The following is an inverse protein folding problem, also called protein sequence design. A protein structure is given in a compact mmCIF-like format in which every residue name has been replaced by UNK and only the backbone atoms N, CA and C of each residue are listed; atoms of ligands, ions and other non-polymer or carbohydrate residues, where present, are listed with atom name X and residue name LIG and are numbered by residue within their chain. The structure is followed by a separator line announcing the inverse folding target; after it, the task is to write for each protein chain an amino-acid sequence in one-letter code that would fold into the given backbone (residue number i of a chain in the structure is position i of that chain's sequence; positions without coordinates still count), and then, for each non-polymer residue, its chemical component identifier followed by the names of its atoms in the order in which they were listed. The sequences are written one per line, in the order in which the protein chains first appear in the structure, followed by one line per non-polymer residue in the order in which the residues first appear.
data_IF_151693176359
#
_entry.id   IF_151693176359
#
_cell.length_a   1.000
_cell.length_b   1.000
_cell.length_c   1.000
_cell.angle_alpha   90.00
_cell.angle_beta   90.00
_cell.angle_gamma   90.00
#
_symmetry.space_group_name_H-M   'P 1'
#
loop_
_entity.id
_entity.type
_entity.pdbx_description
1 polymer ?
#
# COMPACT_ATOMS: atom_id res chain seq x y z
N UNK A 1 41.28 35.74 -3.60
CA UNK A 1 40.42 35.24 -2.68
C UNK A 1 38.95 35.62 -2.66
N UNK A 2 38.52 36.01 -3.26
CA UNK A 2 37.08 36.36 -3.71
C UNK A 2 35.84 35.43 -4.03
N UNK A 3 36.45 33.98 -4.74
CA UNK A 3 36.06 32.56 -5.36
C UNK A 3 35.40 32.30 -3.54
N UNK A 4 35.95 32.46 -2.54
CA UNK A 4 35.91 31.18 -1.30
C UNK A 4 34.70 31.80 -0.58
N UNK A 5 34.66 33.07 -0.81
CA UNK A 5 33.39 33.61 0.15
C UNK A 5 31.86 33.59 -0.41
N UNK A 6 31.85 33.35 -1.86
CA UNK A 6 30.77 32.53 -2.38
C UNK A 6 30.71 31.27 -2.14
N UNK A 7 31.20 30.82 -1.50
CA UNK A 7 30.71 29.20 -0.99
C UNK A 7 30.33 28.91 0.15
N UNK A 8 31.44 29.78 1.23
CA UNK A 8 30.52 29.41 2.42
C UNK A 8 29.10 30.02 2.48
N UNK A 9 28.43 31.21 2.11
CA UNK A 9 27.27 31.86 1.81
C UNK A 9 26.22 30.41 1.44
N UNK A 10 26.32 29.99 0.39
CA UNK A 10 25.40 29.25 0.18
C UNK A 10 25.05 27.96 0.65
N UNK A 11 26.28 28.02 1.64
CA UNK A 11 26.09 26.47 2.93
C UNK A 11 25.72 26.52 3.56
N UNK A 12 25.45 27.97 4.38
CA UNK A 12 24.99 28.36 5.78
C UNK A 12 23.32 28.80 5.01
N UNK A 13 22.92 29.08 3.90
CA UNK A 13 21.17 29.43 3.85
C UNK A 13 20.70 27.81 3.55
N UNK A 14 21.17 26.69 3.66
CA UNK A 14 20.80 25.45 3.22
C UNK A 14 19.67 24.76 4.56
N UNK A 15 20.71 25.38 5.66
CA UNK A 15 19.98 24.70 6.39
C UNK A 15 18.90 25.28 8.29
N UNK A 16 18.66 26.55 7.09
CA UNK A 16 17.62 27.16 8.37
C UNK A 16 16.05 26.83 7.34
N UNK A 17 16.27 26.22 6.43
CA UNK A 17 14.79 25.63 5.68
C UNK A 17 13.87 24.75 6.64
N UNK A 18 14.27 24.31 7.63
CA UNK A 18 13.20 23.54 8.45
C UNK A 18 13.46 24.00 9.61
N UNK A 19 12.35 25.32 9.80
CA UNK A 19 12.16 25.64 10.86
C UNK A 19 10.47 25.79 10.88
N UNK A 20 9.74 25.06 11.96
CA UNK A 20 8.25 25.02 11.76
C UNK A 20 7.48 26.21 11.55
N UNK A 21 6.54 25.57 10.28
CA UNK A 21 5.23 26.70 10.12
C UNK A 21 3.82 25.83 10.62
N UNK A 22 3.86 26.36 11.76
CA UNK A 22 2.60 26.26 13.00
C UNK A 22 2.06 27.59 12.50
N UNK A 23 0.44 27.14 11.51
CA UNK A 23 -0.56 28.58 11.54
C UNK A 23 -1.70 27.90 10.75
N UNK A 24 -2.80 27.38 11.06
CA UNK A 24 -4.18 27.54 11.02
C UNK A 24 -4.75 28.24 11.69
N UNK A 25 -5.87 29.32 11.78
CA UNK A 25 -6.79 28.95 11.28
C UNK A 25 -7.93 30.28 10.75
N UNK A 26 -8.88 30.10 9.75
CA UNK A 26 -9.77 30.48 9.74
C UNK A 26 -10.59 31.38 8.55
N UNK A 27 -11.54 30.77 7.95
CA UNK A 27 -12.46 31.49 7.79
C UNK A 27 -12.79 32.55 6.61
N UNK A 28 -13.38 32.63 5.41
CA UNK A 28 -14.76 32.83 4.82
C UNK A 28 -15.24 32.48 3.41
N UNK A 29 -16.33 32.67 2.97
CA UNK A 29 -16.89 31.70 2.24
C UNK A 29 -17.00 32.61 1.39
N UNK A 30 -17.37 31.86 -0.45
CA UNK A 30 -17.46 32.05 -1.19
C UNK A 30 -19.19 31.29 -1.85
N UNK A 31 -20.13 32.33 -2.05
CA UNK A 31 -21.06 31.66 -2.73
C UNK A 31 -21.62 32.27 -4.03
N UNK A 32 -21.32 31.83 -5.29
CA UNK A 32 -22.65 32.45 -6.08
C UNK A 32 -22.77 30.64 -7.24
N UNK A 33 -23.89 30.46 -6.93
CA UNK A 33 -24.76 30.09 -8.28
C UNK A 33 -24.91 30.70 -9.24
N UNK A 34 -25.28 30.18 -10.67
CA UNK A 34 -26.32 30.08 -11.66
C UNK A 34 -25.85 29.77 -12.84
N UNK A 35 -26.53 28.74 -13.61
CA UNK A 35 -27.71 28.69 -14.64
C UNK A 35 -27.08 28.81 -16.00
N UNK A 36 -26.72 27.94 -16.84
CA UNK A 36 -27.98 28.35 -18.13
C UNK A 36 -28.21 26.81 -18.94
N UNK A 37 -29.56 27.24 -18.58
CA UNK A 37 -30.40 26.44 -19.72
C UNK A 37 -30.16 26.26 -20.73
N UNK A 38 -30.47 24.75 -21.48
CA UNK A 38 -30.92 24.26 -22.82
C UNK A 38 -30.71 25.69 -23.77
N UNK A 39 -30.82 24.85 -24.83
CA UNK A 39 -31.48 24.91 -26.24
C UNK A 39 -30.90 23.93 -27.10
N UNK A 40 -32.02 23.57 -27.81
CA UNK A 40 -32.54 21.98 -28.80
C UNK A 40 -32.28 22.72 -29.75
N UNK A 41 -32.11 22.38 -30.94
CA UNK A 41 -33.10 22.19 -32.02
C UNK A 41 -32.82 20.57 -33.03
N UNK A 42 -33.93 20.61 -33.37
CA UNK A 42 -34.21 19.40 -34.08
C UNK A 42 -34.65 19.31 -35.35
N UNK A 43 -34.47 19.38 -36.86
CA UNK A 43 -34.85 19.11 -38.21
C UNK A 43 -33.54 20.05 -38.88
N UNK A 44 -33.35 19.54 -39.92
CA UNK A 44 -34.04 18.78 -41.51
C UNK A 44 -32.91 18.32 -42.04
N UNK A 45 -33.80 17.45 -42.51
CA UNK A 45 -32.40 16.82 -44.16
C UNK A 45 -32.72 17.28 -45.25
N UNK A 46 -31.70 17.99 -46.12
CA UNK A 46 -32.03 17.04 -47.66
C UNK A 46 -31.08 16.64 -48.21
N UNK A 47 -30.90 15.51 -48.41
CA UNK A 47 -30.67 14.85 -50.41
C UNK A 47 -29.83 15.75 -51.30
N UNK A 48 -28.35 15.02 -51.38
CA UNK A 48 -28.08 15.18 -52.62
C UNK A 48 -26.69 14.30 -52.90
N UNK A 49 -26.70 13.28 -53.27
CA UNK A 49 -25.62 12.83 -54.27
C UNK A 49 -24.18 13.06 -54.29
N UNK A 50 -23.35 12.30 -54.76
CA UNK A 50 -22.13 11.73 -54.47
C UNK A 50 -20.77 12.39 -55.61
N UNK A 51 -19.75 12.06 -54.62
CA UNK A 51 -18.25 11.41 -55.81
C UNK A 51 -17.25 11.44 -55.03
N UNK A 52 -16.87 10.33 -55.42
CA UNK A 52 -15.86 9.65 -54.91
C UNK A 52 -14.12 10.00 -54.29
N UNK A 53 -13.41 9.45 -53.65
CA UNK A 53 -12.04 8.93 -53.60
C UNK A 53 -12.12 8.19 -52.40
N UNK A 54 -11.67 6.61 -53.50
CA UNK A 54 -11.26 5.80 -52.43
C UNK A 54 -9.64 6.07 -52.19
N UNK A 55 -9.32 5.24 -50.88
CA UNK A 55 -7.67 4.57 -51.06
C UNK A 55 -8.00 3.01 -50.75
N UNK A 56 -7.17 2.51 -51.03
CA UNK A 56 -6.93 0.93 -51.54
C UNK A 56 -6.72 0.12 -50.24
N UNK A 57 -7.44 -0.86 -49.82
CA UNK A 57 -7.26 -1.90 -49.62
C UNK A 57 -6.27 -2.94 -50.04
N UNK A 58 -4.92 -2.99 -49.25
CA UNK A 58 -4.45 -4.00 -49.07
C UNK A 58 -4.45 -5.22 -48.46
N UNK A 59 -4.25 -6.21 -49.71
CA UNK A 59 -4.63 -7.80 -49.53
C UNK A 59 -3.86 -8.49 -48.82
N UNK A 60 -4.24 -9.77 -48.15
CA UNK A 60 -3.54 -11.03 -47.96
C UNK A 60 -2.02 -11.19 -48.05
N UNK A 61 -1.91 -12.24 -46.49
CA UNK A 61 -1.38 -13.39 -46.77
C UNK A 61 -1.99 -14.31 -45.74
N UNK A 62 -2.83 -15.66 -46.41
CA UNK A 62 -2.96 -16.51 -45.10
C UNK A 62 -2.44 -17.41 -45.82
N UNK A 63 -1.77 -18.61 -44.83
CA UNK A 63 -1.42 -20.05 -45.28
C UNK A 63 -2.42 -20.88 -45.00
N UNK A 64 -3.50 -21.54 -45.82
CA UNK A 64 -4.01 -22.65 -45.70
C UNK A 64 -3.01 -24.19 -45.37
N UNK A 65 -3.25 -24.92 -44.70
CA UNK A 65 -2.98 -26.38 -44.75
C UNK A 65 -3.81 -27.42 -44.36
N UNK A 66 -4.43 -27.48 -45.24
CA UNK A 66 -5.57 -29.13 -44.40
C UNK A 66 -4.84 -30.23 -44.46
N UNK A 67 -5.11 -31.17 -43.25
CA UNK A 67 -5.26 -32.46 -43.30
C UNK A 67 -6.80 -32.87 -42.74
N UNK A 68 -6.88 -33.69 -43.63
CA UNK A 68 -7.91 -34.71 -43.65
C UNK A 68 -8.26 -35.84 -43.05
N UNK A 69 -9.05 -36.63 -42.29
CA UNK A 69 -9.87 -36.97 -41.78
C UNK A 69 -9.59 -38.52 -41.86
N UNK A 70 -8.88 -39.30 -41.13
CA UNK A 70 -8.70 -41.19 -41.07
C UNK A 70 -10.41 -41.56 -40.59
N UNK A 71 -11.04 -42.43 -41.03
CA UNK A 71 -12.31 -43.61 -40.02
C UNK A 71 -11.38 -44.75 -40.50
N UNK A 72 -11.23 -45.31 -39.41
CA UNK A 72 -11.24 -47.04 -39.34
C UNK A 72 -10.87 -47.46 -37.90
N UNK A 73 -11.87 -48.13 -37.26
CA UNK A 73 -12.00 -49.71 -37.31
C UNK A 73 -11.81 -49.93 -35.69
N UNK A 74 -13.51 -49.95 -35.30
CA UNK A 74 -13.39 -51.17 -33.80
C UNK A 74 -13.43 -52.83 -34.20
N UNK A 75 -12.83 -53.49 -34.00
CA UNK A 75 -13.83 -53.94 -32.56
C UNK A 75 -12.62 -54.94 -31.66
N UNK A 76 -13.09 -55.10 -30.08
CA UNK A 76 -13.68 -55.79 -29.62
C UNK A 76 -13.24 -56.09 -28.24
N UNK A 77 -14.34 -56.60 -27.52
CA UNK A 77 -14.47 -56.98 -26.38
C UNK A 77 -13.62 -57.91 -25.62
N UNK A 78 -13.53 -57.85 -24.08
CA UNK A 78 -14.40 -58.99 -22.69
C UNK A 78 -14.88 -58.08 -22.15
N UNK A 79 -16.18 -58.59 -22.39
CA UNK A 79 -16.94 -59.05 -21.07
C UNK A 79 -16.62 -59.76 -19.63
N UNK A 80 -16.90 -58.62 -18.62
CA UNK A 80 -17.35 -59.27 -17.37
C UNK A 80 -17.73 -58.51 -16.21
N UNK A 81 -18.90 -59.02 -15.55
CA UNK A 81 -19.42 -58.77 -14.59
C UNK A 81 -20.24 -57.82 -13.82
N UNK A 82 -20.88 -56.95 -14.07
CA UNK A 82 -22.53 -56.51 -13.35
C UNK A 82 -22.45 -57.10 -11.87
N UNK A 83 -21.96 -56.18 -10.40
CA UNK A 83 -23.15 -56.64 -9.64
C UNK A 83 -24.13 -55.57 -9.74
N UNK A 84 -25.54 -55.91 -9.62
CA UNK A 84 -26.73 -55.34 -9.14
C UNK A 84 -26.72 -53.77 -7.78
N UNK A 85 -27.56 -53.06 -7.73
CA UNK A 85 -27.30 -52.17 -7.02
C UNK A 85 -27.35 -52.02 -5.50
N UNK A 86 -27.00 -52.04 -4.83
CA UNK A 86 -27.06 -51.45 -3.20
C UNK A 86 -28.43 -50.43 -3.03
N UNK A 87 -29.48 -50.41 -3.21
CA UNK A 87 -30.13 -49.33 -2.65
C UNK A 87 -30.02 -48.94 -1.06
N UNK A 88 -29.78 -48.08 -0.60
CA UNK A 88 -29.88 -47.33 0.57
C UNK A 88 -30.69 -46.80 0.61
N UNK A 89 -31.84 -46.90 1.66
CA UNK A 89 -33.11 -46.24 2.07
C UNK A 89 -33.05 -45.05 2.26
N UNK A 90 -34.11 -44.24 1.57
CA UNK A 90 -35.01 -43.00 1.95
C UNK A 90 -35.37 -42.69 3.59
N UNK A 91 -34.49 -42.11 4.22
CA UNK A 91 -34.93 -42.08 5.67
C UNK A 91 -35.90 -40.65 5.30
N UNK A 92 -37.09 -40.81 5.34
CA UNK A 92 -38.49 -40.06 5.64
C UNK A 92 -39.01 -39.77 7.36
N UNK A 93 -38.33 -38.82 8.06
CA UNK A 93 -38.91 -38.31 9.20
C UNK A 93 -38.12 -37.40 9.92
N UNK A 94 -39.06 -36.59 10.26
CA UNK A 94 -40.63 -36.26 10.01
C UNK A 94 -40.19 -34.59 10.46
N UNK A 95 -41.37 -33.78 9.97
CA UNK A 95 -41.39 -32.16 10.22
C UNK A 95 -42.17 -31.78 11.57
N UNK A 96 -42.11 -30.90 12.32
CA UNK A 96 -42.38 -29.96 13.40
C UNK A 96 -42.99 -28.85 12.64
N UNK A 97 -44.07 -28.49 12.67
CA UNK A 97 -44.66 -27.42 13.12
C UNK A 97 -44.40 -25.72 12.20
N UNK A 98 -45.31 -25.45 11.28
CA UNK A 98 -45.18 -23.83 11.14
C UNK A 98 -45.84 -23.51 12.61
N UNK A 99 -45.24 -22.22 13.48
CA UNK A 99 -45.70 -21.87 13.77
C UNK A 99 -46.07 -20.26 13.35
N UNK A 100 -47.22 -20.42 12.94
CA UNK A 100 -47.69 -18.99 12.35
C UNK A 100 -47.76 -17.69 13.37
N UNK A 101 -47.35 -16.64 13.78
CA UNK A 101 -47.24 -15.99 15.01
C UNK A 101 -47.90 -14.63 14.04
N UNK A 102 -48.81 -14.30 14.20
CA UNK A 102 -50.07 -13.36 13.61
C UNK A 102 -49.61 -11.79 14.20
N UNK A 103 -48.97 -10.86 14.18
CA UNK A 103 -49.14 -9.16 14.29
C UNK A 103 -49.40 -8.84 15.95
N UNK A 104 -49.03 -8.03 16.31
CA UNK A 104 -49.99 -6.45 16.64
C UNK A 104 -48.97 -5.45 15.85
N UNK A 105 -50.27 -4.69 15.26
CA UNK A 105 -49.62 -3.25 15.06
C UNK A 105 -49.91 -2.04 16.23
N UNK A 106 -48.97 -0.88 16.65
CA UNK A 106 -49.45 0.20 16.93
C UNK A 106 -49.38 -0.04 18.85
N UNK A 107 -49.26 1.38 19.11
CA UNK A 107 -48.59 2.48 18.42
C UNK A 107 -48.05 3.44 19.74
N UNK A 108 -47.30 4.33 18.70
CA UNK A 108 -47.39 6.27 19.65
C UNK A 108 -45.56 5.86 20.31
N UNK A 109 -45.16 7.19 20.28
CA UNK A 109 -44.31 7.96 21.00
C UNK A 109 -44.51 8.13 22.08
N UNK A 110 -42.52 7.95 22.72
CA UNK A 110 -42.59 8.65 24.16
C UNK A 110 -40.76 9.07 23.70
N UNK A 111 -40.93 10.45 23.24
CA UNK A 111 -39.20 10.54 24.09
C UNK A 111 -39.09 10.90 25.61
N UNK A 112 -37.96 10.36 25.67
CA UNK A 112 -37.28 10.38 26.86
C UNK A 112 -35.87 10.67 26.60
N UNK A 113 -35.69 11.67 26.91
CA UNK A 113 -33.85 12.24 27.13
C UNK A 113 -33.97 12.49 28.49
N UNK A 114 -33.35 12.71 29.38
CA UNK A 114 -31.77 12.02 29.46
C UNK A 114 -31.72 11.43 31.22
N UNK A 115 -30.64 10.44 31.27
CA UNK A 115 -29.69 10.15 32.44
C UNK A 115 -28.63 10.50 31.99
N UNK A 116 -28.67 11.12 33.15
CA UNK A 116 -26.97 12.11 33.12
C UNK A 116 -26.35 10.63 33.96
N UNK A 117 -25.23 10.38 33.94
CA UNK A 117 -24.39 9.47 34.43
C UNK A 117 -23.04 9.96 34.15
N UNK A 118 -22.57 10.23 35.30
CA UNK A 118 -20.63 10.46 35.75
C UNK A 118 -19.86 10.32 34.44
N UNK A 119 -18.91 10.93 34.73
CA UNK A 119 -17.62 11.19 33.73
C UNK A 119 -16.57 9.75 34.58
N UNK A 120 -16.52 8.80 33.83
CA UNK A 120 -15.44 7.92 34.04
C UNK A 120 -14.00 8.53 34.26
N UNK A 121 -13.56 8.51 34.56
CA UNK A 121 -11.73 9.17 35.10
C UNK A 121 -11.31 8.95 33.90
N UNK A 122 -10.64 10.43 33.89
CA UNK A 122 -9.61 10.24 32.97
C UNK A 122 -8.05 8.81 33.00
N UNK A 123 -7.49 8.14 32.05
CA UNK A 123 -5.64 7.76 32.48
C UNK A 123 -5.49 9.20 32.91
N UNK A 124 -4.58 9.01 33.88
CA UNK A 124 -3.60 9.99 34.44
C UNK A 124 -2.41 10.21 33.60
N UNK A 125 -1.91 11.72 33.20
CA UNK A 125 -0.83 11.67 32.38
C UNK A 125 0.40 10.74 33.29
N UNK A 126 1.08 9.82 32.45
CA UNK A 126 2.44 9.59 33.05
C UNK A 126 3.66 10.68 33.04
N UNK A 127 3.56 10.67 33.93
CA UNK A 127 4.51 11.78 33.83
C UNK A 127 6.22 11.35 33.86
N UNK A 128 6.65 11.38 32.79
CA UNK A 128 8.03 10.82 32.45
C UNK A 128 8.65 11.70 33.77
N UNK A 129 9.27 11.32 34.70
CA UNK A 129 10.27 12.14 35.70
C UNK A 129 11.73 12.05 35.31
N UNK A 130 12.07 13.66 35.06
CA UNK A 130 13.35 14.04 34.28
C UNK A 130 14.38 13.41 36.06
N UNK A 131 14.93 13.03 35.78
CA UNK A 131 16.34 12.58 36.89
C UNK A 131 16.69 13.56 37.43
N UNK A 132 16.74 14.74 37.96
CA UNK A 132 17.92 15.34 38.01
C UNK A 132 18.47 14.90 39.06
N UNK A 133 19.64 14.33 38.91
CA UNK A 133 21.11 14.52 39.72
C UNK A 133 21.91 15.10 39.90
N UNK A 134 21.84 15.70 41.66
CA UNK A 134 23.05 17.12 41.82
C UNK A 134 22.98 16.84 43.09
N UNK A 135 24.34 16.30 43.50
CA UNK A 135 25.07 16.68 45.05
C UNK A 135 25.36 15.04 45.66
N UNK A 136 26.67 14.67 46.36
CA UNK A 136 27.31 15.80 47.14
C UNK A 136 28.75 14.78 47.40
N UNK A 137 29.61 15.30 47.07
CA UNK A 137 30.63 13.99 47.19
C UNK A 137 32.01 15.40 47.55
N UNK A 138 32.32 15.87 48.43
CA UNK A 138 33.25 16.53 49.32
C UNK A 138 34.92 15.73 49.25
N UNK A 139 35.67 15.75 48.23
CA UNK A 139 36.82 15.60 49.33
C UNK A 139 37.78 16.84 48.26
N UNK A 140 38.51 17.76 49.64
CA UNK A 140 39.18 18.85 48.77
C UNK A 140 40.90 17.78 48.33
N UNK A 141 41.48 18.36 47.40
CA UNK A 141 42.99 18.41 47.42
C UNK A 141 43.35 20.26 47.43
N UNK A 142 44.29 20.63 48.67
CA UNK A 142 45.52 21.02 48.25
C UNK A 142 45.52 22.28 47.26
N UNK A 143 45.36 23.08 47.20
CA UNK A 143 46.27 24.53 46.14
C UNK A 143 47.12 24.42 46.21
N UNK A 144 48.56 24.02 45.22
CA UNK A 144 49.42 24.75 45.19
C UNK A 144 49.93 24.28 43.40
N UNK A 145 50.08 25.68 43.44
CA UNK A 145 51.09 25.84 42.12
C UNK A 145 50.87 25.94 40.41
N UNK A 146 50.32 27.03 39.92
CA UNK A 146 51.09 27.65 39.03
C UNK A 146 51.66 27.01 38.20
N UNK A 147 50.99 26.51 37.07
CA UNK A 147 51.65 27.02 35.39
C UNK A 147 50.25 27.44 34.62
N UNK A 148 50.10 28.73 34.07
CA UNK A 148 49.38 29.45 33.20
C UNK A 148 50.30 28.71 32.05
N UNK A 149 49.69 27.56 31.09
CA UNK A 149 49.84 26.98 29.88
C UNK A 149 49.49 28.30 29.22
N UNK A 150 50.44 29.41 29.04
CA UNK A 150 49.90 30.29 28.33
C UNK A 150 48.96 29.89 27.03
N UNK A 151 48.51 29.36 26.29
CA UNK A 151 47.23 29.51 25.25
C UNK A 151 48.21 30.42 24.41
N UNK A 152 49.03 29.61 23.42
CA UNK A 152 49.68 30.21 22.48
C UNK A 152 48.53 30.00 21.65
N UNK A 153 48.31 30.94 21.09
CA UNK A 153 47.65 31.53 19.78
C UNK A 153 48.36 31.03 18.67
N UNK A 154 48.54 29.22 18.64
CA UNK A 154 49.37 28.82 17.50
C UNK A 154 48.19 28.93 16.30
N UNK A 155 48.27 30.01 15.36
CA UNK A 155 47.39 29.97 14.46
C UNK A 155 47.71 28.87 13.56
N UNK A 156 46.83 28.13 13.38
CA UNK A 156 46.42 26.97 12.57
C UNK A 156 47.71 27.10 11.23
N UNK A 157 48.98 26.58 11.37
CA UNK A 157 49.71 27.04 10.52
C UNK A 157 49.17 26.02 9.14
N UNK A 158 49.63 26.08 7.70
CA UNK A 158 49.22 25.94 6.59
C UNK A 158 48.71 24.34 6.95
N UNK A 159 49.64 23.51 7.62
CA UNK A 159 49.28 22.13 7.74
C UNK A 159 47.97 22.00 8.45
N UNK A 160 47.44 22.60 9.54
CA UNK A 160 46.05 22.69 10.15
C UNK A 160 44.78 23.26 9.33
N UNK A 161 45.37 24.13 8.48
CA UNK A 161 44.26 24.52 6.88
C UNK A 161 44.37 23.62 6.28
N UNK A 162 45.12 22.46 5.87
CA UNK A 162 44.79 21.57 5.11
C UNK A 162 44.14 20.67 5.65
N UNK A 163 43.94 20.59 6.81
CA UNK A 163 43.65 19.35 7.85
C UNK A 163 42.13 19.27 8.08
N UNK A 164 41.29 20.84 7.82
CA UNK A 164 40.29 21.53 7.79
C UNK A 164 39.63 21.07 6.47
N UNK A 165 40.62 21.46 5.23
CA UNK A 165 40.40 21.04 4.30
C UNK A 165 40.10 19.40 3.49
N UNK A 166 40.81 18.77 4.37
CA UNK A 166 40.33 17.39 4.28
C UNK A 166 39.35 16.74 5.41
N UNK A 167 39.38 17.26 6.71
CA UNK A 167 38.28 16.79 7.63
C UNK A 167 36.37 17.46 7.03
N UNK A 168 35.91 18.41 6.60
CA UNK A 168 35.25 19.27 5.89
C UNK A 168 33.81 18.20 5.23
N UNK A 169 34.86 18.08 3.75
CA UNK A 169 34.36 17.18 2.94
C UNK A 169 34.09 15.67 3.42
N UNK A 170 35.18 14.95 4.46
CA UNK A 170 35.02 13.45 4.94
C UNK A 170 33.64 13.60 6.07
N UNK A 171 33.42 14.47 6.55
CA UNK A 171 32.60 14.65 7.45
C UNK A 171 30.79 15.12 6.42
N UNK A 172 31.14 15.98 5.47
CA UNK A 172 30.59 15.91 4.33
C UNK A 172 29.95 14.66 3.85
N UNK A 173 30.64 13.82 3.40
CA UNK A 173 30.62 12.33 3.28
C UNK A 173 30.07 11.49 4.02
N UNK A 174 30.42 11.66 4.83
CA UNK A 174 30.13 10.86 6.30
C UNK A 174 28.78 11.08 6.86
N UNK A 175 28.14 12.14 6.82
CA UNK A 175 26.90 12.39 6.90
C UNK A 175 26.15 12.04 6.36
N UNK A 176 26.26 12.45 4.77
CA UNK A 176 25.41 11.98 4.15
C UNK A 176 25.45 10.51 3.55
N UNK A 177 26.60 9.55 4.09
CA UNK A 177 26.17 7.70 4.04
C UNK A 177 25.28 7.37 5.21
N UNK A 178 25.31 8.56 6.31
CA UNK A 178 24.53 7.93 7.79
C UNK A 178 22.88 8.34 7.27
N UNK A 179 23.02 9.97 6.30
CA UNK A 179 21.74 9.99 6.17
C UNK A 179 21.08 9.41 5.28
N UNK A 180 22.07 8.81 4.14
CA UNK A 180 21.10 7.52 3.74
C UNK A 180 20.84 6.52 4.27
N UNK A 181 22.06 6.02 5.06
CA UNK A 181 21.75 4.74 5.42
C UNK A 181 20.58 4.51 6.40
N UNK A 182 20.12 5.92 7.45
CA UNK A 182 19.09 5.86 8.00
C UNK A 182 17.52 5.80 7.60
N UNK A 183 17.79 6.63 6.01
CA UNK A 183 16.46 6.87 4.81
C UNK A 183 16.15 5.45 4.51
N UNK A 184 17.15 4.42 3.86
CA UNK A 184 17.04 3.56 3.70
C UNK A 184 16.48 2.13 4.76
N UNK A 185 16.65 2.39 5.79
CA UNK A 185 16.22 1.70 7.18
C UNK A 185 15.14 2.18 7.66
N UNK A 186 14.30 3.35 7.34
CA UNK A 186 13.03 3.83 7.68
C UNK A 186 12.17 3.19 6.85
N UNK A 187 12.54 3.20 5.15
CA UNK A 187 11.91 2.93 4.21
C UNK A 187 11.39 1.27 4.46
N UNK A 188 12.74 0.69 4.69
CA UNK A 188 12.87 -0.80 5.07
C UNK A 188 11.61 -1.31 5.93
N UNK A 189 11.55 -0.52 7.12
CA UNK A 189 10.81 -0.76 7.97
C UNK A 189 9.08 -0.36 7.68
N UNK A 190 8.60 0.66 7.16
CA UNK A 190 7.66 1.02 6.66
C UNK A 190 7.02 -0.01 5.57
N UNK A 191 7.71 -0.82 4.90
CA UNK A 191 7.59 -1.78 3.79
C UNK A 191 7.28 -2.56 4.16
N UNK A 192 7.84 -3.25 5.81
CA UNK A 192 7.53 -4.29 6.19
C UNK A 192 6.38 -4.21 7.00
N UNK A 193 6.17 -3.26 7.43
CA UNK A 193 4.93 -2.98 8.54
C UNK A 193 3.58 -2.90 7.30
N UNK A 194 3.72 -2.41 6.48
CA UNK A 194 2.76 -2.38 5.21
C UNK A 194 2.62 -3.78 4.56
N UNK A 195 3.12 -4.89 4.78
CA UNK A 195 3.16 -5.83 4.40
C UNK A 195 2.53 -6.84 5.17
N UNK A 196 2.99 -6.65 6.34
CA UNK A 196 2.22 -7.11 7.42
C UNK A 196 0.82 -6.77 7.21
N UNK A 197 0.35 -5.50 7.49
CA UNK A 197 -1.07 -5.16 7.88
C UNK A 197 -1.90 -5.32 6.25
N UNK A 198 -1.03 -5.66 4.91
CA UNK A 198 -1.68 -6.15 3.46
C UNK A 198 -1.95 -7.44 3.70
N UNK A 199 -1.09 -8.83 4.34
CA UNK A 199 -1.09 -9.74 4.76
C UNK A 199 -2.65 -10.32 5.69
N UNK A 200 -2.39 -9.55 6.87
CA UNK A 200 -3.22 -9.07 7.75
C UNK A 200 -5.27 -8.97 7.41
N UNK A 201 -5.26 -8.22 6.41
CA UNK A 201 -6.54 -7.80 6.01
C UNK A 201 -6.76 -8.60 4.79
N UNK A 202 -5.82 -9.07 3.85
CA UNK A 202 -6.13 -10.24 3.04
C UNK A 202 -6.30 -11.35 3.72
N UNK A 203 -5.77 -11.40 4.78
CA UNK A 203 -5.87 -12.83 5.00
C UNK A 203 -7.03 -13.01 6.35
N UNK A 204 -7.35 -12.48 6.78
CA UNK A 204 -8.34 -12.28 7.91
C UNK A 204 -9.77 -11.84 7.31
N UNK A 205 -10.24 -10.67 6.55
CA UNK A 205 -11.45 -9.79 6.35
C UNK A 205 -12.00 -10.21 5.09
N UNK A 206 -10.67 -10.79 3.82
CA UNK A 206 -11.54 -11.14 2.61
C UNK A 206 -11.75 -12.43 2.82
N UNK A 207 -11.53 -13.40 3.32
CA UNK A 207 -12.17 -14.92 3.27
C UNK A 207 -13.61 -14.77 3.58
N UNK A 208 -13.91 -14.04 5.09
CA UNK A 208 -15.68 -13.78 5.00
C UNK A 208 -16.35 -13.26 3.91
N UNK A 209 -15.52 -12.26 3.48
CA UNK A 209 -16.45 -11.50 2.21
C UNK A 209 -16.79 -12.83 0.88
N UNK A 210 -15.97 -13.50 0.46
CA UNK A 210 -15.42 -13.80 -0.51
C UNK A 210 -16.75 -15.67 0.02
N UNK A 211 -16.70 -15.85 0.82
CA UNK A 211 -17.40 -17.39 1.44
C UNK A 211 -18.71 -16.84 1.56
N UNK A 212 -19.45 -15.50 1.82
CA UNK A 212 -20.65 -15.12 1.75
C UNK A 212 -21.62 -15.42 0.25
N UNK A 213 -22.76 -15.64 0.21
CA UNK A 213 -22.88 -16.08 -0.98
C UNK A 213 -24.65 -15.12 -1.51
N UNK A 214 -24.77 -14.50 -0.39
CA UNK A 214 -25.81 -13.32 -0.59
C UNK A 214 -25.11 -12.31 -0.57
N UNK A 215 -26.00 -11.43 -1.73
CA UNK A 215 -25.51 -10.45 -2.10
C UNK A 215 -25.28 -9.19 -1.50
N UNK A 216 -26.57 -8.91 -0.82
CA UNK A 216 -26.79 -7.82 -0.12
C UNK A 216 -25.90 -7.69 1.67
N UNK A 217 -25.58 -9.21 2.24
CA UNK A 217 -24.96 -9.13 3.32
C UNK A 217 -23.16 -8.87 2.62
N UNK A 218 -23.25 -9.31 1.65
CA UNK A 218 -21.62 -9.56 0.75
C UNK A 218 -21.18 -7.92 0.91
N UNK A 219 -22.05 -7.10 0.11
CA UNK A 219 -21.42 -5.45 0.23
C UNK A 219 -21.61 -4.71 0.78
N UNK A 220 -22.06 -5.23 2.24
CA UNK A 220 -22.35 -4.72 3.32
C UNK A 220 -21.30 -5.17 4.48
N UNK A 221 -20.58 -6.52 4.33
CA UNK A 221 -19.22 -6.84 4.40
C UNK A 221 -18.21 -6.08 3.42
N UNK A 222 -18.34 -6.10 2.30
CA UNK A 222 -17.02 -5.90 1.53
C UNK A 222 -17.02 -4.37 1.84
N UNK A 223 -17.60 -3.47 1.70
CA UNK A 223 -17.02 -1.65 2.03
C UNK A 223 -16.19 -1.20 2.92
N UNK A 224 -16.23 -2.01 4.00
CA UNK A 224 -15.02 -2.27 4.99
C UNK A 224 -13.69 -2.52 4.45
N UNK A 225 -13.72 -3.74 4.04
CA UNK A 225 -12.50 -4.16 3.47
C UNK A 225 -11.47 -3.31 1.66
N UNK A 226 -12.80 -3.03 1.02
CA UNK A 226 -12.49 -1.94 0.14
C UNK A 226 -11.72 -1.46 0.36
N UNK A 227 -11.94 -0.45 1.49
CA UNK A 227 -11.95 0.86 2.13
C UNK A 227 -10.48 0.92 2.28
N UNK A 228 -10.59 -0.77 3.34
CA UNK A 228 -8.88 -0.69 3.36
C UNK A 228 -8.20 -1.06 2.56
N UNK A 229 -8.35 -2.02 1.47
CA UNK A 229 -7.35 -2.48 0.49
C UNK A 229 -6.77 -0.84 -0.37
N UNK A 230 -8.02 0.13 -0.50
CA UNK A 230 -7.37 1.21 -1.73
C UNK A 230 -7.00 2.25 -0.56
N UNK A 231 -7.06 2.19 0.73
CA UNK A 231 -5.91 2.63 1.86
C UNK A 231 -4.28 2.77 1.55
N UNK A 232 -4.81 1.12 1.53
CA UNK A 232 -3.34 0.27 1.58
C UNK A 232 -2.35 0.89 0.01
N UNK A 233 -3.29 0.63 -0.91
CA UNK A 233 -2.59 0.88 -2.34
C UNK A 233 -2.20 2.46 -2.44
N UNK A 234 -2.87 3.15 -1.67
CA UNK A 234 -2.39 4.71 -1.60
C UNK A 234 -1.47 4.59 -0.48
N UNK A 235 -1.21 4.35 0.98
CA UNK A 235 0.32 3.95 1.43
C UNK A 235 1.11 3.69 0.44
N UNK A 236 1.11 1.83 -0.30
CA UNK A 236 2.61 1.66 -0.74
C UNK A 236 2.78 3.10 -1.71
N UNK A 237 1.64 3.41 -2.93
CA UNK A 237 2.14 4.50 -3.50
C UNK A 237 3.00 5.57 -3.19
N UNK A 238 2.34 5.82 -2.05
CA UNK A 238 3.24 7.20 -1.17
C UNK A 238 4.63 6.73 -1.19
N UNK A 239 4.91 5.42 -0.44
CA UNK A 239 6.34 4.70 -0.51
C UNK A 239 6.60 4.70 -1.49
N UNK A 240 6.41 4.72 -3.17
CA UNK A 240 7.27 4.98 -4.07
C UNK A 240 7.76 6.12 -4.44
N UNK A 241 7.25 7.41 -3.85
CA UNK A 241 8.40 8.32 -4.05
C UNK A 241 9.32 8.82 -2.95
N UNK A 242 9.54 7.97 -1.61
CA UNK A 242 10.16 7.73 -0.96
C UNK A 242 11.37 7.03 -1.13
N UNK A 243 11.33 5.96 -2.56
CA UNK A 243 12.11 4.54 -2.82
C UNK A 243 13.39 5.46 -3.28
N UNK A 244 14.39 4.75 -2.84
CA UNK A 244 15.78 5.77 -2.90
C UNK A 244 16.46 4.66 -4.69
N UNK A 245 15.49 3.21 -4.82
CA UNK A 245 16.15 2.60 -5.44
C UNK A 245 15.26 1.81 -6.78
N UNK A 246 15.15 1.54 -7.74
CA UNK A 246 14.07 1.33 -8.81
C UNK A 246 13.57 -0.64 -8.47
N UNK A 247 14.52 -0.95 -8.02
CA UNK A 247 13.97 -2.50 -7.46
C UNK A 247 12.35 -2.30 -7.13
N UNK A 248 12.85 -1.21 -5.50
CA UNK A 248 12.17 -0.94 -4.71
C UNK A 248 10.94 -0.13 -5.52
N UNK A 249 10.68 0.69 -6.05
CA UNK A 249 9.53 1.15 -6.80
C UNK A 249 9.18 0.33 -7.47
N UNK A 250 9.66 -0.33 -8.13
CA UNK A 250 8.31 -1.75 -9.31
C UNK A 250 8.57 -2.43 -8.02
N UNK A 251 8.61 -3.05 -7.35
CA UNK A 251 7.91 -3.77 -6.03
C UNK A 251 6.96 -2.98 -5.57
N UNK A 252 6.97 -2.24 -4.76
CA UNK A 252 5.68 -1.45 -4.38
C UNK A 252 4.74 -0.89 -5.42
N UNK A 253 5.11 -0.42 -6.24
CA UNK A 253 4.53 -0.77 -8.00
C UNK A 253 3.46 -1.55 -8.20
N UNK A 254 3.75 -2.80 -8.40
CA UNK A 254 3.56 -4.14 -8.63
C UNK A 254 2.81 -4.22 -7.31
N UNK A 255 2.57 -4.27 -5.84
CA UNK A 255 2.06 -3.98 -4.90
C UNK A 255 0.49 -3.50 -4.66
N UNK A 256 0.77 -2.15 -4.97
CA UNK A 256 -0.20 -1.27 -5.39
C UNK A 256 -1.35 -1.53 -6.58
N UNK A 257 -0.58 -1.95 -7.60
CA UNK A 257 -1.45 -2.27 -8.85
C UNK A 257 -2.30 -3.77 -8.26
N UNK A 258 -1.43 -4.85 -7.66
CA UNK A 258 -2.40 -5.75 -7.24
C UNK A 258 -3.00 -5.73 -6.44
N UNK A 259 -3.03 -5.08 -5.61
CA UNK A 259 -4.17 -4.00 -4.39
C UNK A 259 -5.63 -3.52 -5.60
N UNK A 260 -5.15 -2.59 -6.21
CA UNK A 260 -6.11 -2.65 -7.14
C UNK A 260 -6.94 -3.68 -8.15
N UNK A 261 -6.11 -4.84 -8.42
CA UNK A 261 -6.85 -5.81 -9.31
C UNK A 261 -7.26 -6.38 -8.36
N UNK A 262 -6.98 -6.40 -7.17
CA UNK A 262 -8.12 -7.57 -6.14
C UNK A 262 -9.24 -6.60 -5.86
N UNK A 263 -9.17 -5.78 -5.63
CA UNK A 263 -10.79 -4.29 -5.80
C UNK A 263 -11.26 -5.18 -6.66
N UNK A 264 -11.01 -4.44 -7.90
CA UNK A 264 -11.36 -4.62 -9.12
C UNK A 264 -12.59 -6.04 -9.51
N UNK A 265 -11.29 -7.26 -9.25
CA UNK A 265 -11.90 -8.64 -9.32
C UNK A 265 -13.10 -9.01 -8.51
N UNK A 266 -13.11 -8.23 -7.18
CA UNK A 266 -14.20 -8.33 -6.10
C UNK A 266 -15.22 -8.00 -6.36
N UNK A 267 -14.55 -6.42 -6.75
CA UNK A 267 -16.42 -5.52 -7.66
C UNK A 267 -17.28 -6.65 -8.29
N UNK A 268 -16.01 -6.80 -9.22
CA UNK A 268 -16.63 -7.35 -10.42
C UNK A 268 -17.54 -8.78 -9.92
N UNK A 269 -16.86 -9.40 -9.12
CA UNK A 269 -17.82 -10.86 -8.44
C UNK A 269 -18.89 -10.01 -7.55
N UNK A 270 -19.16 -9.58 -7.02
CA UNK A 270 -20.30 -8.65 -6.32
C UNK A 270 -20.89 -8.27 -7.06
N UNK A 271 -20.41 -7.53 -8.15
CA UNK A 271 -21.83 -7.17 -9.03
C UNK A 271 -22.34 -8.48 -9.69
N UNK A 272 -21.91 -9.24 -10.36
CA UNK A 272 -22.28 -10.59 -11.01
C UNK A 272 -23.31 -11.33 -10.15
N UNK A 273 -22.98 -11.28 -8.50
CA UNK A 273 -24.02 -11.68 -8.01
C UNK A 273 -25.55 -10.95 -7.76
N UNK A 274 -24.93 -9.51 -7.60
CA UNK A 274 -26.29 -8.53 -7.57
C UNK A 274 -27.48 -8.67 -8.60
N UNK A 275 -26.83 -9.16 -9.68
CA UNK A 275 -27.58 -9.04 -10.87
C UNK A 275 -27.64 -10.88 -11.10
N UNK A 276 -27.58 -11.60 -10.51
CA UNK A 276 -27.77 -13.07 -10.27
C UNK A 276 -27.22 -14.05 -11.98
N UNK A 277 -25.60 -13.19 -11.73
CA UNK A 277 -25.16 -13.61 -12.99
C UNK A 277 -24.39 -15.22 -12.57
N UNK A 278 -23.70 -15.90 -13.07
CA UNK A 278 -22.88 -16.84 -12.53
C UNK A 278 -21.61 -16.19 -12.29
N UNK A 279 -21.34 -16.07 -11.08
CA UNK A 279 -20.12 -15.39 -9.89
C UNK A 279 -18.97 -16.05 -10.11
N UNK A 280 -19.36 -17.44 -10.26
CA UNK A 280 -18.58 -18.31 -10.09
C UNK A 280 -17.40 -18.77 -10.82
N UNK A 281 -17.90 -17.94 -12.05
CA UNK A 281 -16.95 -18.36 -13.33
C UNK A 281 -15.65 -17.17 -13.04
N UNK A 282 -15.56 -15.60 -11.87
CA UNK A 282 -14.71 -14.62 -11.97
C UNK A 282 -14.30 -15.38 -10.27
N UNK A 283 -14.62 -16.31 -9.70
CA UNK A 283 -13.71 -16.69 -8.58
C UNK A 283 -12.29 -16.91 -8.88
N UNK A 284 -12.09 -17.59 -10.17
CA UNK A 284 -10.45 -18.16 -10.44
C UNK A 284 -9.80 -16.62 -10.54
N UNK A 285 -10.60 -15.93 -11.10
CA UNK A 285 -9.63 -14.44 -11.34
C UNK A 285 -9.26 -13.71 -9.86
N UNK A 286 -10.06 -13.82 -9.16
CA UNK A 286 -9.76 -13.19 -7.68
C UNK A 286 -8.52 -13.92 -6.83
N UNK A 287 -8.82 -15.53 -7.35
CA UNK A 287 -7.58 -16.70 -7.09
C UNK A 287 -6.36 -16.18 -7.32
N UNK A 288 -6.59 -16.04 -8.58
CA UNK A 288 -5.25 -15.55 -9.05
C UNK A 288 -4.20 -14.43 -8.53
N UNK A 289 -5.14 -12.94 -8.29
CA UNK A 289 -4.67 -12.07 -8.03
C UNK A 289 -4.14 -12.07 -6.12
N UNK A 290 -4.59 -12.83 -5.76
CA UNK A 290 -4.59 -13.41 -4.20
C UNK A 290 -3.42 -13.86 -4.02
N UNK A 291 -3.29 -14.88 -4.79
CA UNK A 291 -1.91 -15.99 -4.91
C UNK A 291 -0.76 -14.95 -5.63
N UNK A 292 -0.87 -13.76 -6.46
CA UNK A 292 -0.14 -12.96 -7.26
C UNK A 292 0.46 -12.17 -6.48
N UNK A 293 -0.37 -11.84 -5.36
CA UNK A 293 -0.16 -10.94 -3.75
C UNK A 293 0.27 -11.04 -2.94
N UNK A 294 0.41 -12.56 -2.85
CA UNK A 294 1.03 -13.22 -1.96
C UNK A 294 2.57 -13.70 -1.83
N UNK A 295 2.55 -14.01 -3.62
CA UNK A 295 4.11 -14.16 -4.09
C UNK A 295 4.90 -12.99 -3.58
N UNK A 296 4.44 -11.97 -4.43
CA UNK A 296 4.94 -10.46 -4.04
C UNK A 296 5.30 -10.34 -2.76
N UNK A 297 4.19 -10.33 -1.70
CA UNK A 297 4.56 -10.17 -0.42
C UNK A 297 6.19 -11.05 0.25
N UNK A 298 5.67 -11.96 -0.48
CA UNK A 298 6.43 -13.09 0.03
C UNK A 298 8.31 -13.35 -0.73
N UNK A 299 8.04 -12.15 -2.06
CA UNK A 299 9.39 -11.94 -2.34
C UNK A 299 9.56 -10.81 -1.55
N UNK A 300 10.85 -10.61 -0.97
CA UNK A 300 11.61 -9.32 -0.62
C UNK A 300 12.27 -8.64 -1.89
N UNK A 301 12.04 -7.32 -1.88
CA UNK A 301 12.81 -6.80 -3.00
C UNK A 301 14.36 -7.06 -2.57
N UNK A 302 14.54 -7.18 -4.00
CA UNK A 302 16.44 -7.89 -4.05
C UNK A 302 17.11 -6.95 -3.60
N UNK A 303 17.75 -7.14 -2.62
CA UNK A 303 18.67 -6.23 -2.17
C UNK A 303 19.78 -5.95 -3.34
N UNK A 304 20.71 -5.16 -4.27
CA UNK A 304 21.42 -4.62 -4.95
C UNK A 304 22.52 -5.88 -4.11
N UNK A 305 23.23 -6.58 -5.59
CA UNK A 305 24.28 -7.22 -4.52
C UNK A 305 25.35 -6.41 -4.59
N UNK A 306 25.97 -6.47 -3.33
CA UNK A 306 27.17 -5.58 -2.99
C UNK A 306 28.45 -5.06 -4.05
N UNK A 307 28.53 -3.99 -4.46
CA UNK A 307 29.13 -3.58 -5.90
C UNK A 307 30.80 -4.55 -5.79
N UNK A 308 31.15 -5.38 -7.02
CA UNK A 308 32.02 -5.89 -6.92
C UNK A 308 33.79 -5.62 -6.34
N UNK A 309 33.77 -4.79 -5.81
CA UNK A 309 34.62 -4.42 -5.14
C UNK A 309 35.43 -4.15 -3.73
N UNK A 310 33.94 -4.78 -3.05
CA UNK A 310 34.41 -5.24 -1.41
C UNK A 310 35.15 -6.50 -1.35
N UNK A 311 36.57 -6.31 -1.16
CA UNK A 311 36.98 -7.47 -0.45
C UNK A 311 36.34 -8.05 0.56
N UNK A 312 36.30 -9.47 0.42
CA UNK A 312 35.20 -9.94 1.64
C UNK A 312 36.12 -10.24 2.12
N UNK A 313 35.76 -10.16 3.74
CA UNK A 313 36.47 -10.67 4.75
C UNK A 313 37.30 -11.94 4.65
N UNK A 314 38.72 -11.82 5.37
CA UNK A 314 39.68 -12.18 4.98
C UNK A 314 38.68 -13.94 5.67
N UNK A 315 38.61 -15.00 4.86
CA UNK A 315 38.51 -16.02 5.73
C UNK A 315 39.94 -16.87 6.17
N UNK A 316 40.10 -16.69 7.90
CA UNK A 316 40.98 -17.57 8.25
C UNK A 316 40.48 -19.01 8.15
N UNK A 317 41.66 -19.33 7.28
CA UNK A 317 41.67 -20.70 7.31
C UNK A 317 42.63 -21.22 8.70
N UNK A 318 42.07 -21.62 9.77
CA UNK A 318 42.83 -22.38 10.53
C UNK A 318 43.14 -24.04 10.18
#
# INVERSE_FOLDING_TARGET
MTVLSAFVIGVVLGLTACSAGDGDPSTLPSPRASQRSADRPASEEPEAEPTAARPSRTESTQPARSRQPEPTTEPAEPTAAEPEPARTTSTRAAAPAQTTTTRPIAPAQTTTRPATSAPVAAPAPVQTTAATASAQGSAAPTVSATAAAAAASTGLGPLGWFSLLVLFPALIVGGLLVYRAQRKSAWDAEARALAQETRALTGTRLPPVLTTTTAAQRDLAWLPVRAGLTELAGRWNALIERAATEPRRNWSLGLSGLLQDLVAAVDAENEALTFGRDWMLLRPQVNHVEQALAAVLAGRPQSEPPAAGEPGPPTLQT
#
